data_IF_160552679267
#
_entry.id   IF_160552679267
#
_cell.length_a   1.000
_cell.length_b   1.000
_cell.length_c   1.000
_cell.angle_alpha   90.00
_cell.angle_beta   90.00
_cell.angle_gamma   90.00
#
_symmetry.space_group_name_H-M   'P 1'
#
loop_
_entity.id
_entity.type
_entity.pdbx_description
1 polymer ?
#
# COMPACT_ATOMS: atom_id res chain seq x y z
N UNK A 1 2.60 21.08 -0.93
CA UNK A 1 4.03 21.63 -0.48
C UNK A 1 4.68 20.12 -0.35
N UNK A 2 5.79 20.02 -1.18
CA UNK A 2 6.96 18.85 -1.82
C UNK A 2 7.74 18.75 -0.34
N UNK A 3 7.99 17.69 -0.17
CA UNK A 3 9.11 17.39 1.02
C UNK A 3 10.39 17.43 -0.06
N UNK A 4 10.97 18.29 0.83
CA UNK A 4 13.01 18.48 0.06
C UNK A 4 13.59 18.32 1.61
N UNK A 5 14.29 17.31 1.42
CA UNK A 5 16.01 17.31 2.40
C UNK A 5 17.18 17.93 2.31
N UNK A 6 17.73 19.09 2.91
CA UNK A 6 18.81 19.24 2.00
C UNK A 6 20.11 18.34 2.61
N UNK A 7 21.30 18.19 2.12
CA UNK A 7 22.56 17.81 2.26
C UNK A 7 23.02 17.83 3.68
N UNK A 8 23.27 19.64 4.01
CA UNK A 8 23.31 19.61 5.13
C UNK A 8 22.57 19.02 6.44
N UNK A 9 21.32 19.37 6.54
CA UNK A 9 20.78 18.55 7.39
C UNK A 9 20.84 17.02 7.46
N UNK A 10 20.92 15.98 6.71
CA UNK A 10 21.51 14.80 6.65
C UNK A 10 22.98 14.81 7.18
N UNK A 11 24.06 15.42 6.90
CA UNK A 11 25.22 16.06 7.65
C UNK A 11 25.02 16.09 9.19
N UNK A 12 24.46 16.90 9.30
CA UNK A 12 24.08 17.11 10.93
C UNK A 12 23.52 16.20 11.47
N UNK A 13 22.52 15.03 11.05
CA UNK A 13 22.15 14.55 11.76
C UNK A 13 23.07 12.89 11.65
N UNK A 14 23.94 12.76 10.59
CA UNK A 14 25.08 11.58 10.56
C UNK A 14 26.53 12.59 11.52
N UNK A 15 26.33 13.23 11.86
CA UNK A 15 27.30 13.79 12.55
C UNK A 15 28.91 13.55 11.49
N UNK A 16 28.59 13.84 10.22
CA UNK A 16 29.31 13.97 9.57
C UNK A 16 29.96 15.40 9.08
N UNK A 17 31.73 15.51 9.35
CA UNK A 17 32.14 16.74 9.02
C UNK A 17 32.81 17.15 7.83
N UNK A 18 32.98 18.29 7.45
CA UNK A 18 33.53 18.00 5.60
C UNK A 18 32.43 17.34 4.87
N UNK A 19 33.22 17.76 3.67
CA UNK A 19 32.31 17.33 2.47
C UNK A 19 32.91 16.35 1.52
N UNK A 20 33.79 15.35 2.02
CA UNK A 20 34.35 14.50 1.29
C UNK A 20 33.18 13.29 1.32
N UNK A 21 32.21 13.28 2.10
CA UNK A 21 30.69 12.30 1.53
C UNK A 21 29.55 13.08 0.90
N UNK A 22 29.65 14.24 0.90
CA UNK A 22 28.14 14.83 0.06
C UNK A 22 27.57 14.13 -1.22
N UNK A 23 28.57 13.08 -2.32
CA UNK A 23 28.44 12.38 -3.08
C UNK A 23 27.68 11.19 -2.53
N UNK A 24 27.90 10.51 -1.29
CA UNK A 24 27.47 9.45 -0.62
C UNK A 24 25.90 10.27 -0.35
N UNK A 25 26.15 11.17 0.45
CA UNK A 25 24.94 11.33 1.08
C UNK A 25 23.78 12.08 0.54
N UNK A 26 23.96 12.97 -0.85
CA UNK A 26 23.10 13.10 -1.79
C UNK A 26 22.38 12.05 -2.50
N UNK A 27 23.19 11.13 -2.56
CA UNK A 27 22.83 9.63 -3.50
C UNK A 27 21.73 9.22 -2.66
N UNK A 28 21.93 9.06 -1.48
CA UNK A 28 20.89 8.39 -0.14
C UNK A 28 19.96 9.09 -0.07
N UNK A 29 20.01 10.41 0.11
CA UNK A 29 18.69 11.52 0.17
C UNK A 29 17.85 10.84 -1.29
N UNK A 30 18.42 11.13 -2.56
CA UNK A 30 17.68 10.91 -3.39
C UNK A 30 16.86 9.31 -3.41
N UNK A 31 17.61 8.36 -2.67
CA UNK A 31 17.32 7.07 -2.28
C UNK A 31 16.35 6.85 -1.73
N UNK A 32 16.62 7.38 -0.67
CA UNK A 32 15.12 7.19 0.37
C UNK A 32 14.23 8.17 0.00
N UNK A 33 13.99 8.73 -0.46
CA UNK A 33 13.72 10.04 -1.30
C UNK A 33 12.51 9.11 -2.13
N UNK A 34 13.22 8.72 -3.02
CA UNK A 34 12.38 7.55 -3.87
C UNK A 34 11.53 6.48 -3.38
N UNK A 35 12.03 5.85 -2.35
CA UNK A 35 11.79 4.64 -1.77
C UNK A 35 10.37 5.35 -1.35
N UNK A 36 10.53 6.00 -0.13
CA UNK A 36 9.48 6.99 0.25
C UNK A 36 7.91 7.25 -0.51
N UNK A 37 8.36 7.87 -1.65
CA UNK A 37 7.26 8.05 -2.20
C UNK A 37 6.66 6.72 -3.09
N UNK A 38 8.02 6.02 -3.82
CA UNK A 38 7.03 4.49 -4.36
C UNK A 38 6.06 3.47 -3.27
N UNK A 39 6.70 3.88 -1.42
CA UNK A 39 6.25 3.39 -0.68
C UNK A 39 5.07 3.51 -0.40
N UNK A 40 4.85 4.84 -0.39
CA UNK A 40 3.62 5.73 0.17
C UNK A 40 2.48 5.91 -0.75
N UNK A 41 3.19 5.74 -2.54
CA UNK A 41 2.38 6.21 -3.17
C UNK A 41 1.98 7.56 -2.84
N UNK A 42 2.49 8.19 -2.45
CA UNK A 42 1.84 10.08 -2.03
C UNK A 42 3.46 10.54 -2.74
N UNK A 43 3.32 11.67 -3.33
CA UNK A 43 4.25 12.68 -3.90
C UNK A 43 4.70 13.88 -2.84
N UNK A 44 3.59 14.08 -1.71
CA UNK A 44 3.04 15.62 -1.41
C UNK A 44 2.81 14.67 0.30
N UNK A 45 3.70 15.17 1.22
CA UNK A 45 3.29 15.06 2.39
C UNK A 45 2.42 16.02 3.45
N UNK A 46 2.35 17.11 3.03
CA UNK A 46 1.10 18.20 3.74
C UNK A 46 1.42 18.53 5.15
N UNK A 47 0.91 18.31 5.71
CA UNK A 47 0.85 18.42 7.57
C UNK A 47 2.24 17.31 7.55
N UNK A 48 2.02 15.78 7.38
CA UNK A 48 3.29 15.09 7.36
C UNK A 48 4.63 15.35 7.04
N UNK A 49 4.66 16.13 6.64
CA UNK A 49 6.46 16.38 5.51
C UNK A 49 7.53 16.25 6.99
N UNK A 50 6.92 16.26 8.19
CA UNK A 50 8.09 16.49 9.78
C UNK A 50 8.40 14.68 9.63
N UNK A 51 7.69 13.72 9.63
CA UNK A 51 7.83 12.56 9.78
C UNK A 51 8.23 12.10 8.48
N UNK A 52 7.79 12.44 7.70
CA UNK A 52 8.13 11.82 5.89
C UNK A 52 9.80 12.05 6.11
N UNK A 53 10.35 13.40 6.68
CA UNK A 53 11.69 13.67 6.78
C UNK A 53 12.49 13.02 7.53
N UNK A 54 11.72 12.44 8.86
CA UNK A 54 12.30 11.66 10.14
C UNK A 54 12.30 10.55 9.29
N UNK A 55 11.36 9.59 8.83
CA UNK A 55 11.92 8.42 8.01
C UNK A 55 13.11 8.34 7.20
N UNK A 56 12.87 9.08 6.09
CA UNK A 56 14.29 9.02 5.16
C UNK A 56 15.73 9.58 5.71
N UNK A 57 15.62 9.83 7.39
CA UNK A 57 17.02 9.73 7.90
C UNK A 57 17.06 8.96 8.39
N UNK A 58 15.85 8.17 9.00
CA UNK A 58 16.33 6.76 9.44
C UNK A 58 16.97 5.78 8.28
N UNK A 59 16.10 6.42 7.37
CA UNK A 59 16.75 4.86 6.19
C UNK A 59 18.36 5.24 5.88
N UNK A 60 18.14 6.85 5.63
CA UNK A 60 19.79 6.69 5.56
C UNK A 60 20.70 6.66 6.35
N UNK A 61 20.48 6.74 7.78
CA UNK A 61 21.69 6.31 8.67
C UNK A 61 20.98 4.87 8.58
N UNK A 62 20.86 3.70 8.46
CA UNK A 62 20.65 2.34 7.95
C UNK A 62 21.54 2.57 6.69
N UNK A 63 21.38 2.78 5.76
CA UNK A 63 22.24 2.65 4.76
C UNK A 63 23.70 3.05 4.82
N UNK A 64 23.87 4.04 4.80
CA UNK A 64 25.12 4.15 5.37
C UNK A 64 25.64 3.65 6.34
N UNK A 65 25.57 3.33 7.72
CA UNK A 65 25.78 2.30 9.05
C UNK A 65 26.07 0.89 7.94
N UNK A 66 25.40 0.72 6.96
CA UNK A 66 25.83 -0.58 6.23
C UNK A 66 26.63 -0.78 5.57
N UNK A 67 27.46 0.67 5.14
CA UNK A 67 28.60 0.47 4.40
C UNK A 67 29.74 0.38 5.50
N UNK A 68 29.81 0.66 6.16
CA UNK A 68 31.01 0.65 7.23
C UNK A 68 30.82 -0.52 7.78
N UNK A 69 30.27 -1.11 8.66
CA UNK A 69 29.93 -2.46 9.05
C UNK A 69 29.21 -3.33 9.03
N UNK A 70 29.74 -4.65 8.00
CA UNK A 70 29.40 -6.15 8.15
C UNK A 70 28.85 -6.09 9.33
N UNK A 71 27.59 -6.08 10.11
CA UNK A 71 27.09 -6.79 11.24
C UNK A 71 26.90 -8.12 10.67
N UNK A 72 27.22 -8.85 11.10
CA UNK A 72 26.52 -10.25 11.22
C UNK A 72 25.09 -10.94 11.83
N UNK A 73 24.94 -9.69 13.05
CA UNK A 73 23.75 -9.34 13.60
C UNK A 73 22.73 -8.57 12.93
N UNK A 74 21.48 -9.57 12.86
CA UNK A 74 20.43 -8.99 11.70
C UNK A 74 19.66 -7.67 12.33
N UNK A 75 20.09 -6.79 11.71
CA UNK A 75 19.49 -5.45 11.47
C UNK A 75 18.06 -5.27 12.18
N UNK A 76 17.46 -6.14 13.13
CA UNK A 76 16.12 -6.42 13.02
C UNK A 76 15.32 -5.30 13.61
N UNK A 77 15.53 -4.61 14.60
CA UNK A 77 15.01 -3.65 15.35
C UNK A 77 14.88 -2.38 14.11
N UNK A 78 16.05 -2.06 13.08
CA UNK A 78 15.65 -0.67 12.68
C UNK A 78 14.23 -0.91 11.53
N UNK A 79 14.52 -2.37 10.73
CA UNK A 79 13.65 -2.69 9.80
C UNK A 79 12.05 -2.54 10.03
N UNK A 80 12.04 -3.26 11.36
CA UNK A 80 10.37 -3.28 11.35
C UNK A 80 9.37 -1.47 12.40
N UNK A 81 10.27 -0.66 12.48
CA UNK A 81 10.45 0.84 13.18
C UNK A 81 10.18 1.51 11.70
N UNK A 82 11.33 1.29 10.76
CA UNK A 82 10.64 2.04 9.51
C UNK A 82 9.80 1.58 8.39
N UNK A 83 8.87 0.01 9.02
CA UNK A 83 7.70 -0.22 8.42
C UNK A 83 6.50 -0.05 8.81
N UNK A 84 6.67 0.78 10.29
CA UNK A 84 5.69 0.93 11.06
C UNK A 84 5.68 2.59 10.56
N UNK A 85 6.51 3.21 10.52
CA UNK A 85 6.56 5.00 10.43
C UNK A 85 5.75 4.85 8.85
N UNK A 86 6.47 4.17 7.52
CA UNK A 86 6.01 4.01 6.53
C UNK A 86 4.06 3.59 6.38
N UNK A 87 3.62 3.01 7.27
CA UNK A 87 2.57 2.36 7.00
C UNK A 87 1.48 3.56 7.69
N UNK A 88 2.06 4.18 8.91
CA UNK A 88 1.79 5.64 9.38
C UNK A 88 1.63 6.46 8.30
N UNK A 89 2.64 6.72 7.75
CA UNK A 89 2.50 7.29 6.77
C UNK A 89 1.35 7.27 4.91
N UNK A 90 1.43 6.21 4.96
CA UNK A 90 0.27 5.35 4.33
C UNK A 90 -1.25 5.79 4.96
N UNK A 91 -1.43 5.74 6.12
CA UNK A 91 -3.17 5.67 6.74
C UNK A 91 -3.52 6.88 7.52
N UNK A 92 -1.99 7.63 7.85
CA UNK A 92 -2.54 8.74 8.95
C UNK A 92 -3.02 9.97 8.36
N UNK A 93 -3.15 9.99 6.77
CA UNK A 93 -3.07 11.47 6.34
C UNK A 93 -4.19 11.24 5.41
N UNK A 94 -5.57 10.56 6.05
CA UNK A 94 -6.83 10.83 5.48
C UNK A 94 -7.47 12.10 6.13
N UNK A 95 -7.07 12.79 5.26
CA UNK A 95 -8.76 14.05 4.90
C UNK A 95 -9.18 13.45 3.93
N UNK A 96 -9.62 12.22 3.86
CA UNK A 96 -10.81 11.57 2.64
C UNK A 96 -11.78 10.98 3.32
N UNK A 97 -12.88 12.47 3.49
CA UNK A 97 -14.28 11.71 3.31
C UNK A 97 -14.56 10.62 3.29
N UNK A 98 -15.59 9.73 3.94
CA UNK A 98 -16.69 8.57 4.16
C UNK A 98 -16.93 8.70 2.45
N UNK A 99 -16.05 7.99 1.87
CA UNK A 99 -17.11 7.08 0.38
C UNK A 99 -17.14 5.88 1.38
N UNK A 100 -18.33 6.36 1.78
CA UNK A 100 -19.68 5.11 2.02
C UNK A 100 -20.24 5.00 0.65
N UNK A 101 -19.86 3.43 -0.21
CA UNK A 101 -21.27 2.98 -1.34
C UNK A 101 -22.51 2.89 -0.59
N UNK A 102 -23.42 3.86 0.12
CA UNK A 102 -24.44 3.90 0.16
C UNK A 102 -25.50 3.16 -0.98
N UNK A 103 -25.50 2.00 -0.74
CA UNK A 103 -25.86 1.05 -1.80
C UNK A 103 -26.78 -0.42 -1.23
N UNK A 104 -28.30 0.13 -0.33
CA UNK A 104 -29.46 -0.08 -0.49
C UNK A 104 -29.52 -1.28 0.05
N UNK A 105 -30.12 -1.37 1.28
CA UNK A 105 -31.02 -2.93 1.53
C UNK A 105 -32.30 -2.66 0.51
N UNK A 106 -32.53 -3.80 0.13
CA UNK A 106 -33.83 -4.33 -0.37
C UNK A 106 -34.60 -4.33 0.81
N UNK A 107 -35.72 -3.50 0.71
CA UNK A 107 -37.06 -2.99 1.36
C UNK A 107 -37.83 -4.34 1.60
N UNK A 108 -37.63 -5.13 2.58
CA UNK A 108 -38.63 -6.14 2.92
C UNK A 108 -40.19 -5.40 2.48
N UNK A 109 -40.66 -6.00 1.29
CA UNK A 109 -42.11 -6.26 0.84
C UNK A 109 -42.64 -7.56 1.32
N UNK A 110 -43.36 -7.51 2.30
CA UNK A 110 -44.54 -8.23 2.86
C UNK A 110 -45.59 -8.61 2.11
N UNK A 111 -46.24 -9.88 1.81
CA UNK A 111 -47.02 -10.28 1.64
C UNK A 111 -48.09 -9.98 0.59
N UNK A 112 -48.86 -10.93 -0.28
CA UNK A 112 -49.53 -12.31 0.24
C UNK A 112 -50.29 -12.73 -1.54
N UNK A 113 -50.95 -13.79 -0.87
CA UNK A 113 -51.70 -14.59 -1.76
C UNK A 113 -51.54 -14.88 -3.13
N UNK A 114 -51.45 -15.71 -4.00
CA UNK A 114 -52.11 -16.96 -3.65
C UNK A 114 -53.07 -17.59 -5.27
N UNK A 115 -53.52 -18.92 -4.90
CA UNK A 115 -53.94 -19.38 -6.15
C UNK A 115 -53.59 -19.92 -7.43
N UNK A 116 -53.43 -20.87 -8.32
CA UNK A 116 -54.20 -22.09 -8.06
C UNK A 116 -54.86 -22.18 -9.57
N UNK A 117 -54.20 -23.39 -10.24
CA UNK A 117 -55.26 -24.43 -11.04
C UNK A 117 -55.03 -24.35 -12.67
N UNK A 118 -54.92 -25.84 -13.37
CA UNK A 118 -55.41 -26.53 -14.19
C UNK A 118 -54.98 -26.18 -15.35
N UNK A 119 -54.38 -26.68 -16.36
CA UNK A 119 -54.28 -28.34 -16.07
C UNK A 119 -54.59 -28.70 -17.97
N UNK A 120 -54.32 -29.88 -18.27
CA UNK A 120 -53.85 -30.77 -20.04
C UNK A 120 -52.75 -30.54 -20.56
N UNK A 121 -52.72 -31.27 -21.67
CA UNK A 121 -52.39 -33.02 -21.31
C UNK A 121 -51.49 -33.59 -22.87
N UNK A 122 -51.16 -34.74 -22.62
CA UNK A 122 -50.22 -36.11 -23.50
C UNK A 122 -49.44 -35.26 -24.58
N UNK A 123 -48.51 -36.12 -25.31
CA UNK A 123 -48.36 -37.35 -25.29
C UNK A 123 -46.94 -37.65 -25.59
N UNK A 124 -46.93 -39.01 -24.87
CA UNK A 124 -45.78 -40.48 -25.13
C UNK A 124 -45.70 -40.28 -27.08
N UNK A 125 -44.50 -41.72 -25.89
CA UNK A 125 -43.80 -42.31 -27.29
C UNK A 125 -42.90 -42.04 -27.99
N UNK A 126 -41.27 -42.27 -28.50
CA UNK A 126 -40.59 -43.83 -28.35
C UNK A 126 -39.83 -43.77 -29.29
N UNK A 127 -38.61 -44.23 -28.74
CA UNK A 127 -37.65 -45.55 -29.57
C UNK A 127 -37.13 -44.62 -31.22
N UNK A 128 -36.06 -44.99 -31.52
CA UNK A 128 -34.86 -45.33 -32.01
C UNK A 128 -33.57 -44.83 -32.06
N UNK A 129 -32.63 -45.67 -31.35
CA UNK A 129 -31.95 -46.92 -31.82
C UNK A 129 -31.40 -46.61 -33.30
N UNK A 130 -30.20 -46.19 -33.51
CA UNK A 130 -29.66 -47.69 -34.39
C UNK A 130 -28.08 -46.53 -35.46
N UNK A 131 -27.31 -47.52 -35.50
CA UNK A 131 -26.06 -47.39 -36.52
C UNK A 131 -24.96 -46.54 -36.53
N UNK A 132 -23.64 -47.09 -35.74
CA UNK A 132 -22.46 -47.97 -36.70
C UNK A 132 -22.31 -46.94 -38.08
N UNK A 133 -21.07 -46.69 -38.08
CA UNK A 133 -19.67 -47.49 -38.24
C UNK A 133 -18.71 -46.34 -38.44
N UNK A 134 -17.50 -46.65 -38.26
CA UNK A 134 -16.33 -47.72 -38.61
C UNK A 134 -15.03 -47.21 -38.01
#
# INVERSE_FOLDING_TARGET
MTMHLKTEEVKDWLRIDGDDEDAIVSSLIEAATTYLQDATGRKVFGKQTSIAKLVCQYMITHWYEERDYYNPTPNAVRKPIITAMITQLKYGGDDNESTQPEARLPTLGQSGESEQKSGTLKKRSSGQRSRRKT
#
